data_IF_754259884764
#
_entry.id   IF_754259884764
#
_cell.length_a   1.000
_cell.length_b   1.000
_cell.length_c   1.000
_cell.angle_alpha   90.00
_cell.angle_beta   90.00
_cell.angle_gamma   90.00
#
_symmetry.space_group_name_H-M   'P 1'
#
loop_
_entity.id
_entity.type
_entity.pdbx_description
1 polymer ?
#
# COMPACT_ATOMS: atom_id res chain seq x y z
N UNK A 1 -9.96 -17.53 21.90
CA UNK A 1 -10.64 -18.62 21.80
C UNK A 1 -10.03 -19.77 22.05
N UNK A 2 -10.30 -21.24 22.93
CA UNK A 2 -9.37 -21.90 22.29
C UNK A 2 -10.33 -22.92 21.94
N UNK A 3 -9.93 -23.66 21.01
CA UNK A 3 -10.35 -24.83 20.00
C UNK A 3 -11.05 -25.62 20.70
N UNK A 4 -10.64 -25.88 22.18
CA UNK A 4 -11.27 -27.02 23.24
C UNK A 4 -12.56 -26.47 23.50
N UNK A 5 -13.04 -25.57 23.60
CA UNK A 5 -14.13 -25.32 23.68
C UNK A 5 -15.73 -25.18 23.06
N UNK A 6 -15.67 -25.98 21.93
CA UNK A 6 -16.96 -26.08 20.94
C UNK A 6 -17.18 -27.00 20.95
N UNK A 7 -17.15 -28.04 22.29
CA UNK A 7 -18.03 -29.46 22.45
C UNK A 7 -19.23 -28.84 23.41
N UNK A 8 -19.21 -27.25 23.46
CA UNK A 8 -20.46 -26.80 24.37
C UNK A 8 -21.53 -25.89 23.20
N UNK A 9 -21.46 -26.52 21.33
CA UNK A 9 -22.44 -25.80 20.92
C UNK A 9 -23.44 -26.99 20.22
N UNK A 10 -24.27 -26.93 19.81
CA UNK A 10 -24.71 -27.70 18.70
C UNK A 10 -23.89 -28.55 17.26
N UNK A 11 -24.16 -29.84 17.38
CA UNK A 11 -23.37 -30.03 15.84
C UNK A 11 -23.17 -29.38 14.83
N UNK A 12 -24.61 -28.50 14.22
CA UNK A 12 -24.69 -27.70 13.37
C UNK A 12 -23.70 -26.39 13.56
N UNK A 13 -23.93 -25.71 14.83
CA UNK A 13 -22.92 -24.54 15.12
C UNK A 13 -21.32 -24.79 14.73
N UNK A 14 -21.53 -25.91 15.62
CA UNK A 14 -19.73 -27.04 15.53
C UNK A 14 -19.09 -26.79 13.85
N UNK A 15 -20.09 -26.99 12.98
CA UNK A 15 -19.69 -27.27 12.05
C UNK A 15 -19.86 -25.68 11.35
N UNK A 16 -20.49 -24.82 11.12
CA UNK A 16 -20.29 -23.54 10.86
C UNK A 16 -18.80 -22.94 11.46
N UNK A 17 -18.75 -23.32 12.60
CA UNK A 17 -17.66 -22.83 13.21
C UNK A 17 -16.09 -23.22 12.55
N UNK A 18 -16.15 -24.65 12.80
CA UNK A 18 -15.07 -25.24 11.79
C UNK A 18 -15.04 -24.47 10.46
N UNK A 19 -16.19 -24.70 9.73
CA UNK A 19 -16.03 -24.14 8.49
C UNK A 19 -15.22 -22.51 8.21
N UNK A 20 -15.55 -21.63 9.14
CA UNK A 20 -15.04 -20.39 8.80
C UNK A 20 -13.89 -19.97 9.40
N UNK A 21 -13.48 -21.45 10.71
CA UNK A 21 -11.91 -21.06 10.71
C UNK A 21 -11.42 -21.55 9.70
N UNK A 22 -11.60 -22.64 9.29
CA UNK A 22 -11.20 -23.00 7.75
C UNK A 22 -10.82 -21.87 6.92
N UNK A 23 -11.97 -21.39 6.50
CA UNK A 23 -11.76 -20.12 5.69
C UNK A 23 -10.79 -19.03 6.18
N UNK A 24 -10.60 -19.12 6.97
CA UNK A 24 -10.05 -17.72 7.60
C UNK A 24 -8.27 -18.30 8.00
N UNK A 25 -7.90 -19.51 8.06
CA UNK A 25 -6.77 -20.05 7.87
C UNK A 25 -6.38 -19.86 6.50
N UNK A 26 -7.24 -20.60 5.92
CA UNK A 26 -7.42 -20.81 3.90
C UNK A 26 -6.89 -19.45 3.39
N UNK A 27 -7.57 -18.33 4.06
CA UNK A 27 -7.33 -16.52 3.61
C UNK A 27 -5.64 -16.32 4.05
N UNK A 28 -5.37 -16.58 5.31
CA UNK A 28 -4.25 -16.48 5.63
C UNK A 28 -2.82 -16.66 5.51
N UNK A 29 -3.29 -18.18 5.08
CA UNK A 29 -2.52 -18.77 4.08
C UNK A 29 -1.98 -18.76 2.85
N UNK A 30 -3.53 -18.29 1.89
CA UNK A 30 -3.15 -17.24 1.05
C UNK A 30 -1.94 -15.94 0.63
N UNK A 31 -2.62 -15.03 1.93
CA UNK A 31 -2.22 -13.91 2.08
C UNK A 31 -0.73 -14.15 2.24
N UNK A 32 -0.13 -14.72 3.23
CA UNK A 32 1.15 -15.30 3.37
C UNK A 32 1.99 -15.45 1.83
N UNK A 33 1.30 -16.64 1.45
CA UNK A 33 1.82 -16.52 -0.23
C UNK A 33 2.03 -15.68 -0.89
N UNK A 34 0.81 -14.72 -1.15
CA UNK A 34 1.10 -13.52 -2.09
C UNK A 34 2.29 -12.81 -1.08
N UNK A 35 2.19 -12.29 -0.07
CA UNK A 35 3.20 -11.71 0.23
C UNK A 35 4.84 -12.07 0.32
N UNK A 36 5.07 -13.03 -0.38
CA UNK A 36 6.31 -13.97 0.06
C UNK A 36 6.64 -13.79 -1.55
N UNK A 37 5.55 -13.48 -2.35
CA UNK A 37 6.12 -13.70 -3.96
C UNK A 37 6.87 -12.30 -4.43
N UNK A 38 6.51 -11.48 -3.58
CA UNK A 38 7.17 -9.50 -3.68
C UNK A 38 8.57 -10.19 -4.52
N UNK A 39 9.28 -10.04 -5.85
CA UNK A 39 10.53 -10.51 -6.04
C UNK A 39 11.20 -8.68 -6.06
N UNK A 40 11.87 -8.17 -5.87
CA UNK A 40 12.57 -6.97 -5.71
C UNK A 40 13.18 -7.26 -7.42
N UNK A 41 12.51 -6.07 -7.66
CA UNK A 41 13.28 -5.65 -9.38
C UNK A 41 13.99 -4.31 -9.00
N UNK A 42 15.24 -4.58 -10.21
CA UNK A 42 16.18 -3.42 -10.21
C UNK A 42 16.02 -3.07 -11.76
N UNK A 43 15.61 -1.85 -11.85
CA UNK A 43 15.59 -1.14 -13.04
C UNK A 43 16.55 0.01 -13.80
N UNK A 44 17.48 -0.32 -14.74
CA UNK A 44 18.39 0.58 -15.29
C UNK A 44 17.51 1.46 -15.71
N UNK A 45 18.12 2.95 -15.57
CA UNK A 45 17.38 4.23 -16.68
C UNK A 45 17.76 4.41 -17.52
N UNK A 46 16.89 4.40 -18.46
CA UNK A 46 17.29 4.49 -19.98
C UNK A 46 18.04 6.16 -20.17
N UNK A 47 19.39 5.91 -20.98
CA UNK A 47 20.15 7.16 -20.65
C UNK A 47 21.34 7.63 -19.64
N UNK A 48 20.62 6.82 -18.33
CA UNK A 48 21.32 7.34 -16.66
C UNK A 48 21.85 5.93 -16.23
N UNK A 49 23.41 5.86 -16.16
CA UNK A 49 23.41 4.47 -15.24
C UNK A 49 22.96 4.79 -13.73
N UNK A 50 21.71 5.40 -13.40
CA UNK A 50 21.12 5.26 -12.09
C UNK A 50 20.22 3.57 -12.36
N UNK A 51 20.65 2.69 -11.23
CA UNK A 51 19.68 1.61 -11.24
C UNK A 51 18.34 2.01 -9.59
N UNK A 52 17.50 1.71 -9.99
CA UNK A 52 16.26 1.58 -9.07
C UNK A 52 15.95 0.42 -8.37
N UNK A 53 16.00 -0.13 -7.42
CA UNK A 53 15.17 -1.29 -6.85
C UNK A 53 14.00 -1.43 -6.37
N UNK A 54 12.98 -1.95 -7.14
CA UNK A 54 11.50 -2.13 -6.51
C UNK A 54 11.65 -3.09 -5.85
N UNK A 55 10.53 -2.37 -4.82
CA UNK A 55 10.07 -4.24 -3.88
C UNK A 55 9.42 -5.05 -4.61
N UNK A 56 8.65 -4.66 -6.11
CA UNK A 56 7.94 -5.51 -6.85
C UNK A 56 8.08 -5.31 -7.92
N UNK A 57 7.71 -6.29 -9.09
CA UNK A 57 7.83 -6.66 -10.65
C UNK A 57 6.20 -5.62 -10.63
N UNK A 58 5.38 -5.48 -10.14
CA UNK A 58 4.25 -4.57 -10.52
C UNK A 58 4.76 -3.40 -10.24
N UNK A 59 5.51 -2.68 -9.65
CA UNK A 59 6.18 -1.20 -8.90
C UNK A 59 6.91 -1.19 -10.38
N UNK A 60 8.18 -1.86 -10.42
CA UNK A 60 8.83 -1.59 -11.64
C UNK A 60 8.14 -1.79 -12.98
N UNK A 61 7.16 -2.11 -13.47
CA UNK A 61 6.54 -2.68 -14.67
C UNK A 61 5.60 -0.67 -14.82
N UNK A 62 4.94 -0.25 -13.58
CA UNK A 62 4.79 0.71 -13.36
C UNK A 62 5.25 1.72 -13.85
N UNK A 63 6.63 1.37 -13.27
CA UNK A 63 7.35 2.58 -13.50
C UNK A 63 7.66 3.24 -14.72
N UNK A 64 7.71 2.11 -15.53
CA UNK A 64 8.15 2.22 -17.04
C UNK A 64 7.02 2.43 -17.56
N UNK A 65 5.89 2.61 -17.21
CA UNK A 65 5.03 3.05 -17.79
C UNK A 65 4.85 4.71 -17.53
N UNK A 66 5.09 5.15 -16.42
CA UNK A 66 5.14 6.25 -15.87
C UNK A 66 6.23 7.20 -16.71
N UNK A 67 7.61 6.68 -16.84
CA UNK A 67 8.16 6.96 -17.31
C UNK A 67 8.23 7.11 -19.03
N UNK A 68 7.46 6.43 -19.69
CA UNK A 68 6.67 6.45 -21.02
C UNK A 68 6.11 8.27 -21.17
N UNK A 69 4.63 8.04 -20.48
CA UNK A 69 3.64 9.14 -19.93
C UNK A 69 4.71 10.37 -19.55
N UNK A 70 6.06 10.13 -19.17
CA UNK A 70 7.00 11.62 -19.00
C UNK A 70 7.85 12.10 -20.13
N UNK A 71 7.85 10.86 -20.77
CA UNK A 71 8.77 11.36 -22.21
C UNK A 71 7.75 11.91 -23.03
N UNK A 72 6.57 11.61 -23.02
CA UNK A 72 5.33 11.90 -24.30
C UNK A 72 4.91 13.63 -23.41
N UNK A 73 5.03 13.96 -22.43
CA UNK A 73 4.58 15.08 -21.88
C UNK A 73 3.06 14.97 -21.28
N UNK A 74 3.07 13.90 -20.85
CA UNK A 74 1.65 13.53 -20.74
C UNK A 74 1.94 13.71 -18.85
N UNK A 75 2.57 13.54 -18.19
CA UNK A 75 3.08 13.61 -17.07
C UNK A 75 4.50 14.39 -16.93
N UNK A 76 4.65 15.18 -15.54
CA UNK A 76 5.42 15.82 -15.21
C UNK A 76 5.97 15.98 -13.71
N UNK A 77 7.35 16.02 -13.31
CA UNK A 77 7.66 15.34 -11.82
C UNK A 77 7.47 14.32 -11.46
N UNK A 78 8.21 13.13 -11.97
CA UNK A 78 7.59 12.14 -11.24
C UNK A 78 8.79 11.97 -10.15
N UNK A 79 8.09 11.84 -8.84
CA UNK A 79 8.93 10.93 -7.55
C UNK A 79 8.46 9.68 -7.36
N UNK A 80 9.51 9.24 -6.80
CA UNK A 80 9.24 7.97 -5.62
C UNK A 80 9.57 7.59 -4.42
N UNK A 81 8.51 6.81 -4.23
CA UNK A 81 8.81 6.50 -2.62
C UNK A 81 8.58 7.60 -1.60
N UNK A 82 7.91 8.68 -2.06
CA UNK A 82 7.48 10.28 -1.31
C UNK A 82 7.03 9.53 0.35
N UNK A 83 7.22 10.39 1.35
CA UNK A 83 6.41 10.00 2.59
C UNK A 83 5.96 11.65 3.15
N UNK A 84 4.70 11.44 3.33
CA UNK A 84 3.58 11.76 3.76
C UNK A 84 3.86 11.63 5.08
N UNK A 85 3.85 12.25 5.95
CA UNK A 85 3.55 12.17 7.67
C UNK A 85 2.19 12.84 7.77
N UNK A 86 1.73 11.53 8.08
CA UNK A 86 0.44 12.04 8.56
C UNK A 86 -0.33 12.58 9.89
N UNK A 87 0.50 12.28 11.19
CA UNK A 87 0.75 12.46 12.44
C UNK A 87 1.97 12.68 12.62
N UNK A 88 2.67 13.58 13.11
CA UNK A 88 3.69 13.97 14.12
C UNK A 88 4.01 13.18 15.26
N UNK A 89 5.23 12.89 14.81
CA UNK A 89 5.05 12.52 16.94
C UNK A 89 5.71 13.44 17.84
N UNK A 90 5.46 12.85 19.17
CA UNK A 90 5.15 13.48 19.91
C UNK A 90 5.36 13.16 21.35
N UNK A 91 5.76 13.32 22.48
CA UNK A 91 6.27 12.89 23.68
C UNK A 91 5.05 13.24 24.47
N UNK A 92 4.08 12.21 25.19
CA UNK A 92 3.23 12.11 26.25
C UNK A 92 3.48 12.84 27.54
N UNK A 93 2.60 13.61 28.06
CA UNK A 93 2.72 14.07 29.50
C UNK A 93 3.45 13.14 30.40
N UNK A 94 3.15 11.58 30.27
CA UNK A 94 4.23 10.47 30.92
C UNK A 94 5.48 10.16 30.47
N UNK A 95 6.23 11.19 29.81
CA UNK A 95 7.68 10.72 28.73
C UNK A 95 7.44 9.92 28.00
N UNK A 96 6.45 9.41 27.49
CA UNK A 96 6.46 8.10 26.45
C UNK A 96 6.45 9.03 24.97
N UNK A 97 8.00 8.35 24.03
CA UNK A 97 7.65 8.91 22.90
C UNK A 97 6.70 8.59 21.78
N UNK A 98 5.76 8.75 21.42
CA UNK A 98 5.37 8.58 20.01
C UNK A 98 5.26 8.59 18.65
N UNK A 99 5.93 7.54 18.18
CA UNK A 99 6.61 7.91 17.08
C UNK A 99 5.04 8.63 15.50
N UNK A 100 5.88 9.02 14.64
CA UNK A 100 4.93 9.99 13.79
C UNK A 100 4.15 8.19 12.58
N UNK A 101 3.09 8.95 12.46
CA UNK A 101 2.70 8.11 10.86
C UNK A 101 2.64 8.84 10.14
N UNK A 102 3.19 7.75 9.37
CA UNK A 102 4.22 8.07 7.87
C UNK A 102 3.52 6.92 6.57
N UNK A 103 2.88 7.88 5.76
CA UNK A 103 1.96 7.12 4.56
C UNK A 103 3.27 7.25 3.79
N UNK A 104 4.13 5.96 2.94
CA UNK A 104 4.74 6.16 2.00
C UNK A 104 3.65 5.56 0.37
N UNK A 105 4.27 7.06 -0.27
CA UNK A 105 3.57 6.67 -1.65
C UNK A 105 4.41 5.51 -2.86
N UNK A 106 4.35 4.84 -3.49
CA UNK A 106 5.84 3.74 -4.74
C UNK A 106 5.08 5.54 -5.91
N UNK A 107 4.85 6.14 -6.44
CA UNK A 107 4.86 7.13 -7.00
C UNK A 107 3.74 8.64 -6.55
N UNK A 108 4.37 9.84 -7.09
CA UNK A 108 4.07 10.70 -7.02
C UNK A 108 4.21 11.80 -8.46
N UNK A 109 3.34 12.48 -9.03
CA UNK A 109 3.55 12.76 -10.23
C UNK A 109 2.53 13.74 -10.15
N UNK A 110 2.42 14.94 -11.47
CA UNK A 110 1.58 15.63 -11.59
C UNK A 110 0.83 15.35 -13.77
N UNK A 111 -0.19 15.28 -13.50
CA UNK A 111 -1.09 15.00 -14.46
C UNK A 111 -1.60 16.05 -15.27
N UNK A 112 -1.00 16.06 -16.49
CA UNK A 112 -1.91 17.19 -17.28
C UNK A 112 -3.53 16.38 -17.59
N UNK A 113 -4.56 17.67 -17.05
CA UNK A 113 -5.51 17.25 -17.25
C UNK A 113 -6.50 18.29 -17.93
N UNK A 114 -7.55 18.28 -18.70
CA UNK A 114 -8.51 19.60 -19.21
C UNK A 114 -8.52 21.14 -18.63
N UNK A 115 -8.57 20.46 -16.80
CA UNK A 115 -8.01 21.44 -16.36
C UNK A 115 -7.04 22.22 -16.01
N UNK A 116 -5.51 21.91 -16.53
CA UNK A 116 -4.37 22.20 -16.06
C UNK A 116 -3.84 21.22 -15.21
N UNK A 117 -2.46 21.24 -14.50
CA UNK A 117 -1.73 20.16 -13.86
C UNK A 117 -2.55 19.69 -12.50
N UNK A 118 -2.52 18.89 -12.55
CA UNK A 118 -3.05 18.07 -11.05
C UNK A 118 -1.97 16.88 -10.41
N UNK A 119 -1.59 17.43 -8.86
CA UNK A 119 -1.13 16.57 -8.49
C UNK A 119 -1.43 14.69 -8.24
N UNK A 120 -0.69 13.39 -8.86
CA UNK A 120 -1.43 12.48 -8.44
C UNK A 120 -0.33 11.92 -7.06
N UNK A 121 -1.36 10.81 -6.47
CA UNK A 121 0.11 10.38 -5.27
C UNK A 121 -0.88 9.00 -5.60
N UNK A 122 0.37 8.22 -6.37
CA UNK A 122 -0.14 6.32 -7.13
C UNK A 122 0.44 4.97 -5.77
N UNK A 123 -0.47 4.41 -6.14
CA UNK A 123 0.14 3.11 -4.67
C UNK A 123 0.21 1.90 -5.30
N UNK A 124 0.81 1.14 -6.28
CA UNK A 124 0.95 -0.19 -6.90
C UNK A 124 0.27 -1.64 -5.24
N UNK A 125 -0.92 -1.44 -5.53
CA UNK A 125 -1.29 -2.59 -4.08
C UNK A 125 -1.83 -3.57 -4.88
N UNK A 126 -1.22 -4.91 -4.13
CA UNK A 126 -1.73 -6.15 -4.06
C UNK A 126 -3.10 -6.26 -2.99
N UNK A 127 -2.52 -6.16 -2.37
CA UNK A 127 -4.02 -6.34 -0.89
C UNK A 127 -4.38 -5.17 -0.30
N UNK A 128 -5.70 -4.82 0.17
CA UNK A 128 -5.85 -3.67 1.11
C UNK A 128 -5.91 -4.12 2.39
N UNK A 129 -5.02 -3.70 3.39
CA UNK A 129 -4.92 -3.83 4.74
C UNK A 129 -5.68 -2.46 5.64
N UNK A 130 -6.05 -3.30 6.77
CA UNK A 130 -7.01 -2.49 8.16
C UNK A 130 -6.02 -0.81 8.25
N UNK A 131 -4.48 -1.16 8.79
CA UNK A 131 -3.69 0.14 8.45
C UNK A 131 -3.50 1.33 7.35
N UNK A 132 -3.46 0.40 6.17
CA UNK A 132 -3.92 1.56 4.32
C UNK A 132 -5.10 1.95 4.31
N UNK A 133 -5.86 1.63 4.20
CA UNK A 133 -7.34 1.89 4.57
C UNK A 133 -7.32 2.94 6.04
N UNK A 134 -6.78 3.01 6.61
CA UNK A 134 -6.96 4.45 7.62
C UNK A 134 -5.89 5.58 7.10
N UNK A 135 -4.53 5.06 6.84
CA UNK A 135 -3.49 6.06 6.05
C UNK A 135 -4.37 6.76 4.96
N UNK A 136 -4.97 6.17 4.03
CA UNK A 136 -6.02 6.82 3.15
C UNK A 136 -6.99 7.88 3.31
N UNK A 137 -7.45 7.41 4.50
CA UNK A 137 -8.33 8.55 5.21
C UNK A 137 -7.80 9.22 5.79
N UNK A 138 -6.41 9.32 6.22
CA UNK A 138 -5.85 10.56 6.60
C UNK A 138 -4.79 11.44 5.49
N UNK A 139 -4.48 10.42 4.48
CA UNK A 139 -4.00 11.09 3.21
C UNK A 139 -5.28 11.82 2.88
N UNK A 140 -6.70 12.00 2.74
CA UNK A 140 -7.76 12.57 2.03
C UNK A 140 -7.99 14.01 3.03
N UNK A 141 -8.04 13.49 4.44
CA UNK A 141 -8.12 14.86 5.49
C UNK A 141 -7.17 15.66 5.57
N UNK A 142 -6.34 14.99 5.52
CA UNK A 142 -4.72 16.22 5.89
C UNK A 142 -4.11 16.96 4.71
N UNK A 143 -4.12 16.60 2.91
CA UNK A 143 -3.58 16.91 2.22
C UNK A 143 -4.68 17.19 0.61
N UNK A 144 -5.89 16.36 0.97
CA UNK A 144 -7.58 16.90 0.24
C UNK A 144 -6.82 15.93 -0.99
N UNK A 145 -6.04 14.46 -0.76
CA UNK A 145 -5.54 13.74 -1.89
C UNK A 145 -5.92 12.47 -1.88
N UNK A 146 -6.83 12.04 -2.65
CA UNK A 146 -7.21 10.42 -2.97
C UNK A 146 -5.88 9.82 -3.49
N UNK A 147 -5.81 8.63 -3.07
CA UNK A 147 -4.45 7.63 -3.25
C UNK A 147 -5.17 7.04 -4.47
N UNK A 148 -4.40 6.74 -5.76
CA UNK A 148 -4.83 6.08 -7.07
C UNK A 148 -4.38 5.08 -7.01
N UNK A 149 -4.88 3.81 -7.08
CA UNK A 149 -4.51 2.36 -6.69
C UNK A 149 -4.43 1.84 -8.13
N UNK A 150 -3.46 1.08 -8.58
CA UNK A 150 -3.10 0.62 -9.89
C UNK A 150 -2.64 -1.05 -9.28
#
# INVERSE_FOLDING_TARGET
>A
MDIRDISRFSPAARQQILEKLGRDQARKAMDKVEKYHNRKCTVTIPGSMKQITFDSVKEARRFGELELMKNTGKIRDLRLQVNFTLQEGFTTAAGERIRPIVYRADFVYQEHTTSGWRTIVEDVKGVRTKEYSMKRKMMLEKFGVDIREV
#
